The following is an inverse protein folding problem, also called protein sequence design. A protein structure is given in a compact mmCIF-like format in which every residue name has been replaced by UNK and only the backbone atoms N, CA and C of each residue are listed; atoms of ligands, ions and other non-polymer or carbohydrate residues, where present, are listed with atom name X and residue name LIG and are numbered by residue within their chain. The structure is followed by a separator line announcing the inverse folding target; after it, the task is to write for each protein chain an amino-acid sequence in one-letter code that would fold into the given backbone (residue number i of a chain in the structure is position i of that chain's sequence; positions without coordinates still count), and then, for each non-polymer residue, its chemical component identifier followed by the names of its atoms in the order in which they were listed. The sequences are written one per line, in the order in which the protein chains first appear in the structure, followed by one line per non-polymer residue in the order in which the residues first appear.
data_IF_579729179881
#
_entry.id   IF_579729179881
#
_cell.length_a   1.000
_cell.length_b   1.000
_cell.length_c   1.000
_cell.angle_alpha   90.00
_cell.angle_beta   90.00
_cell.angle_gamma   90.00
#
_symmetry.space_group_name_H-M   'P 1'
#
loop_
_entity.id
_entity.type
_entity.pdbx_description
1 polymer ?
#
# COMPACT_ATOMS: atom_id res chain seq x y z
N UNK A 1 -5.64 7.15 10.19
CA UNK A 1 -4.41 6.22 10.19
C UNK A 1 -4.84 5.21 9.47
N UNK A 2 -6.13 3.94 9.66
CA UNK A 2 -6.69 3.04 9.19
C UNK A 2 -7.37 2.79 7.97
N UNK A 3 -7.91 4.16 7.60
CA UNK A 3 -9.14 3.97 7.50
C UNK A 3 -10.24 3.50 8.32
N UNK A 4 -10.58 3.43 9.00
CA UNK A 4 -11.51 2.55 10.00
C UNK A 4 -12.43 3.40 10.21
N UNK A 5 -14.00 2.76 9.91
CA UNK A 5 -15.10 3.30 10.55
C UNK A 5 -16.07 2.64 10.98
N UNK A 6 -17.13 2.73 11.49
CA UNK A 6 -17.77 2.21 12.73
C UNK A 6 -19.19 2.52 12.40
N UNK A 7 -19.75 2.03 11.58
CA UNK A 7 -21.67 2.73 11.80
C UNK A 7 -22.32 0.77 12.76
N UNK A 8 -22.61 1.67 13.81
CA UNK A 8 -22.91 0.59 14.48
C UNK A 8 -24.60 0.36 14.72
N UNK A 9 -25.64 1.20 14.17
CA UNK A 9 -26.25 1.27 13.94
C UNK A 9 -26.81 0.51 12.15
N UNK A 10 -26.11 0.18 11.41
CA UNK A 10 -25.90 -0.54 10.39
C UNK A 10 -24.48 -1.79 10.51
N UNK A 11 -24.87 -2.06 11.70
CA UNK A 11 -23.81 -2.98 11.91
C UNK A 11 -22.52 -3.47 11.14
N UNK A 12 -21.83 -2.41 10.22
CA UNK A 12 -21.03 -2.18 9.56
C UNK A 12 -19.29 -1.76 9.51
N UNK A 13 -18.42 -2.02 9.48
CA UNK A 13 -17.33 -1.65 9.39
C UNK A 13 -16.85 -1.33 8.17
N UNK A 14 -16.54 -0.12 8.07
CA UNK A 14 -15.49 0.44 6.57
C UNK A 14 -14.14 -0.12 6.89
N UNK A 15 -13.06 -0.83 6.08
CA UNK A 15 -11.71 -0.74 7.02
C UNK A 15 -11.15 -0.54 5.44
N UNK A 16 -10.45 0.70 5.14
CA UNK A 16 -9.59 1.36 4.18
C UNK A 16 -8.63 1.61 4.27
N UNK A 17 -7.26 0.52 4.60
CA UNK A 17 -5.98 1.05 5.18
C UNK A 17 -4.95 1.21 4.00
N UNK A 18 -4.82 2.69 3.62
CA UNK A 18 -3.55 2.90 3.21
C UNK A 18 -2.22 2.39 3.65
N UNK A 19 -1.95 1.23 3.29
CA UNK A 19 -0.53 0.48 3.91
C UNK A 19 0.24 1.36 3.35
N UNK A 20 1.73 1.74 4.12
CA UNK A 20 3.08 1.94 3.59
C UNK A 20 3.46 0.61 2.97
N UNK A 21 4.27 1.02 2.03
CA UNK A 21 5.04 -0.15 1.02
C UNK A 21 5.72 -1.11 1.62
N UNK A 22 6.57 -0.58 3.06
CA UNK A 22 7.76 -1.20 3.92
C UNK A 22 6.63 -1.63 4.97
N UNK A 23 5.10 -2.04 5.29
CA UNK A 23 4.47 -2.70 6.03
C UNK A 23 3.65 -3.76 5.16
N UNK A 24 4.33 -4.80 5.79
CA UNK A 24 3.80 -6.55 5.38
C UNK A 24 2.55 -6.97 6.22
N UNK A 25 2.57 -6.73 7.33
CA UNK A 25 1.44 -6.45 8.50
C UNK A 25 1.28 -6.02 9.85
N UNK A 26 -0.03 -5.98 10.12
CA UNK A 26 -0.55 -4.91 11.34
C UNK A 26 -1.33 -5.61 12.22
N UNK A 27 -1.99 -5.29 13.06
CA UNK A 27 -3.05 -5.85 13.82
C UNK A 27 -4.29 -4.76 14.47
N UNK A 28 -5.44 -4.37 14.54
CA UNK A 28 -6.13 -3.66 15.09
C UNK A 28 -7.34 -4.64 15.94
N UNK A 29 -7.14 -3.99 17.26
CA UNK A 29 -8.20 -5.13 18.10
C UNK A 29 -9.05 -4.75 18.97
N UNK A 30 -9.70 -5.34 19.33
CA UNK A 30 -10.73 -4.89 19.92
C UNK A 30 -12.12 -3.62 19.38
N UNK A 31 -12.01 -3.72 18.00
CA UNK A 31 -13.02 -3.19 17.04
C UNK A 31 -14.25 -3.18 17.45
N UNK A 32 -15.07 -2.32 18.23
CA UNK A 32 -16.83 -2.85 18.61
C UNK A 32 -17.30 -1.83 17.39
N UNK A 33 -18.51 -3.02 16.94
CA UNK A 33 -19.66 -2.68 16.36
C UNK A 33 -20.73 -3.13 16.57
N UNK A 34 -21.42 -2.42 17.23
CA UNK A 34 -22.79 -2.41 18.03
C UNK A 34 -22.50 -3.38 19.14
N UNK A 35 -22.92 -4.37 18.67
CA UNK A 35 -22.68 -5.63 20.31
C UNK A 35 -21.75 -6.50 19.54
N UNK A 36 -21.13 -6.81 18.06
CA UNK A 36 -20.07 -7.35 17.81
C UNK A 36 -18.93 -6.54 18.62
N UNK A 37 -17.92 -7.12 18.35
CA UNK A 37 -16.13 -7.18 18.63
C UNK A 37 -15.63 -8.17 17.94
N UNK A 38 -14.72 -7.38 17.26
CA UNK A 38 -13.88 -7.72 15.68
C UNK A 38 -12.11 -7.49 16.21
N UNK A 39 -11.43 -8.82 16.09
CA UNK A 39 -10.29 -8.42 15.74
C UNK A 39 -9.63 -8.70 14.70
N UNK A 40 -8.78 -7.47 13.79
CA UNK A 40 -8.19 -7.60 12.54
C UNK A 40 -6.75 -7.74 12.26
N UNK A 41 -6.33 -8.85 11.50
CA UNK A 41 -5.10 -9.13 11.11
C UNK A 41 -4.81 -8.97 10.37
N UNK A 42 -3.87 -7.56 9.46
CA UNK A 42 -3.54 -7.85 8.05
C UNK A 42 -2.50 -8.44 7.71
N UNK A 43 -2.13 -8.89 6.39
CA UNK A 43 -0.88 -9.07 6.22
C UNK A 43 -1.25 -9.10 4.23
N UNK A 44 0.52 -8.51 3.81
CA UNK A 44 0.54 -8.44 2.78
C UNK A 44 1.74 -9.21 1.95
N UNK A 45 1.56 -10.28 0.81
CA UNK A 45 2.92 -10.96 0.36
C UNK A 45 2.81 -10.24 -1.34
N UNK A 46 3.91 -10.52 -2.10
CA UNK A 46 3.69 -10.45 -3.47
C UNK A 46 2.77 -10.67 -4.02
N UNK A 47 1.97 -11.78 -3.61
CA UNK A 47 0.80 -12.18 -4.71
C UNK A 47 -0.58 -12.36 -3.78
N UNK A 48 -0.68 -11.83 -3.01
CA UNK A 48 -2.18 -12.09 -1.86
C UNK A 48 -1.88 -10.72 -1.00
N UNK A 49 -3.36 -10.42 -0.33
CA UNK A 49 -3.82 -9.64 0.72
C UNK A 49 -4.34 -9.99 1.05
N UNK A 50 -4.16 -10.67 2.74
CA UNK A 50 -4.98 -11.55 3.89
C UNK A 50 -5.49 -10.65 4.90
N UNK A 51 -6.67 -10.61 4.97
CA UNK A 51 -7.62 -10.15 6.35
C UNK A 51 -7.80 -11.83 7.17
N UNK A 52 -7.83 -11.27 7.82
CA UNK A 52 -8.06 -12.24 9.35
C UNK A 52 -8.83 -11.81 10.48
N UNK A 53 -9.84 -12.24 10.57
CA UNK A 53 -10.87 -11.53 11.15
C UNK A 53 -11.14 -12.34 12.16
N UNK A 54 -11.28 -12.13 13.70
CA UNK A 54 -12.09 -12.70 14.94
C UNK A 54 -13.30 -11.75 15.03
N UNK A 55 -14.50 -12.18 15.05
CA UNK A 55 -15.90 -11.51 15.39
C UNK A 55 -16.17 -12.91 16.82
N UNK A 56 -16.56 -12.06 17.82
CA UNK A 56 -17.36 -12.42 19.34
C UNK A 56 -18.54 -11.27 19.08
N UNK A 57 -19.27 -11.64 19.72
CA UNK A 57 -20.77 -10.94 20.56
C UNK A 57 -21.47 -10.62 18.75
N UNK A 58 -22.64 -9.93 18.75
CA UNK A 58 -23.57 -9.34 17.26
C UNK A 58 -22.48 -9.65 16.01
N UNK A 59 -23.84 -10.01 15.02
CA UNK A 59 -23.73 -9.68 13.68
C UNK A 59 -22.78 -8.47 13.50
N UNK A 60 -21.70 -8.22 12.14
CA UNK A 60 -21.44 -7.52 11.56
C UNK A 60 -21.01 -8.06 10.56
N UNK A 61 -21.18 -6.55 9.52
CA UNK A 61 -20.64 -6.91 7.77
C UNK A 61 -19.43 -5.96 7.55
N UNK A 62 -18.14 -6.28 7.16
CA UNK A 62 -17.13 -5.32 6.75
C UNK A 62 -16.72 -5.01 5.31
N UNK A 63 -17.05 -4.14 5.01
CA UNK A 63 -16.71 -3.51 3.22
C UNK A 63 -14.93 -3.35 3.93
N UNK A 64 -14.39 -3.69 3.22
CA UNK A 64 -13.01 -3.86 3.11
C UNK A 64 -12.43 -3.46 1.81
N UNK A 65 -11.64 -2.43 1.88
CA UNK A 65 -10.78 -1.51 0.57
C UNK A 65 -9.49 -1.37 0.91
N UNK A 66 -8.68 -2.44 0.78
CA UNK A 66 -7.37 -1.91 0.57
C UNK A 66 -6.88 -1.39 -0.75
N UNK A 67 -5.96 0.04 -0.09
CA UNK A 67 -5.07 0.62 -1.24
C UNK A 67 -4.27 -0.69 -1.76
N UNK A 68 -4.10 -0.68 -3.00
CA UNK A 68 -3.11 -0.90 -3.80
C UNK A 68 -2.60 0.19 -4.98
N UNK A 69 -1.14 0.35 -5.81
CA UNK A 69 -0.82 0.70 -6.92
C UNK A 69 -1.54 1.19 -7.89
N UNK A 70 -2.06 1.87 -8.72
CA UNK A 70 -2.40 1.98 -10.18
C UNK A 70 -1.67 0.93 -10.86
N UNK A 71 -0.58 0.29 -11.22
CA UNK A 71 0.07 -1.26 -11.74
C UNK A 71 -0.44 -2.16 -11.07
N UNK A 72 -0.73 -2.30 -10.03
CA UNK A 72 -1.54 -4.07 -9.41
C UNK A 72 -2.55 -3.92 -9.87
N UNK A 73 -2.88 -5.63 -10.12
CA UNK A 73 -3.89 -6.43 -10.88
C UNK A 73 -4.63 -7.63 -9.69
N UNK A 74 -5.88 -7.40 -9.25
CA UNK A 74 -6.85 -8.42 -8.80
C UNK A 74 -6.66 -9.28 -9.42
N UNK A 75 -7.03 -10.31 -9.08
CA UNK A 75 -6.86 -11.83 -9.99
C UNK A 75 -8.27 -12.63 -9.05
N UNK A 76 -8.93 -12.17 -8.31
CA UNK A 76 -9.61 -12.60 -7.30
C UNK A 76 -9.71 -12.23 -5.89
N UNK A 77 -10.75 -13.03 -5.13
CA UNK A 77 -11.33 -12.97 -3.60
C UNK A 77 -11.85 -13.59 -3.32
N UNK A 78 -11.68 -14.20 -2.26
CA UNK A 78 -11.93 -15.24 -1.28
C UNK A 78 -12.42 -15.42 0.22
N UNK A 79 -13.32 -15.70 0.41
CA UNK A 79 -13.95 -15.68 2.33
C UNK A 79 -13.41 -17.00 2.62
N UNK A 80 -12.63 -17.83 3.54
CA UNK A 80 -13.27 -18.93 3.85
C UNK A 80 -12.68 -20.54 2.89
N UNK A 81 -12.36 -19.89 1.85
CA UNK A 81 -11.93 -20.19 0.49
C UNK A 81 -13.10 -20.47 -0.48
N UNK A 82 -14.14 -19.79 -0.33
CA UNK A 82 -15.20 -19.44 -1.41
C UNK A 82 -15.19 -18.00 -2.07
N UNK A 83 -15.49 -18.07 -3.20
CA UNK A 83 -14.94 -16.50 -4.04
C UNK A 83 -16.12 -15.60 -3.34
N UNK A 84 -15.76 -14.35 -3.45
CA UNK A 84 -16.73 -13.24 -2.75
C UNK A 84 -16.50 -12.03 -3.84
N UNK A 85 -17.24 -11.59 -3.96
CA UNK A 85 -17.31 -10.65 -5.18
C UNK A 85 -16.11 -9.55 -5.17
N UNK A 86 -15.71 -8.57 -5.82
CA UNK A 86 -15.12 -7.72 -5.73
C UNK A 86 -14.86 -6.94 -6.82
N UNK A 87 -14.05 -5.42 -6.66
CA UNK A 87 -14.21 -4.17 -7.51
C UNK A 87 -13.16 -3.44 -6.74
N UNK A 88 -12.06 -3.50 -8.18
CA UNK A 88 -11.53 -2.46 -8.19
C UNK A 88 -11.47 -1.42 -8.54
N UNK A 89 -11.99 -0.26 -7.89
CA UNK A 89 -12.15 1.20 -7.94
C UNK A 89 -11.03 2.22 -8.29
N UNK A 90 -10.70 2.36 -9.68
CA UNK A 90 -9.29 3.63 -9.28
C UNK A 90 -9.32 4.62 -8.83
N UNK A 91 -8.77 5.01 -8.06
CA UNK A 91 -9.12 6.82 -7.52
C UNK A 91 -7.48 7.62 -7.99
N UNK A 92 -6.74 8.83 -8.24
CA UNK A 92 -6.08 9.62 -8.46
C UNK A 92 -4.69 9.11 -7.95
N UNK A 93 -4.14 8.09 -8.04
CA UNK A 93 -3.16 7.97 -7.64
C UNK A 93 -3.16 6.37 -7.27
N UNK A 94 -4.11 5.67 -6.84
CA UNK A 94 -4.25 4.23 -6.60
C UNK A 94 -5.49 3.90 -6.83
N UNK A 95 -5.28 2.71 -6.19
CA UNK A 95 -6.73 1.91 -7.02
C UNK A 95 -7.18 1.21 -5.20
N UNK A 96 -8.31 1.12 -5.18
CA UNK A 96 -9.02 0.24 -3.92
C UNK A 96 -9.95 -0.80 -4.25
N UNK A 97 -9.19 -1.91 -3.62
CA UNK A 97 -10.42 -2.86 -4.21
C UNK A 97 -11.49 -3.03 -2.88
N UNK A 98 -13.02 -3.17 -3.44
CA UNK A 98 -14.19 -2.68 -2.61
C UNK A 98 -14.50 -4.50 -2.87
N UNK A 99 -14.18 -5.08 -1.60
CA UNK A 99 -15.17 -6.29 -0.74
C UNK A 99 -16.12 -6.29 0.17
N UNK A 100 -17.34 -6.84 0.13
CA UNK A 100 -18.08 -6.67 1.64
C UNK A 100 -18.46 -8.28 1.52
N UNK A 101 -18.13 -8.41 3.05
CA UNK A 101 -18.83 -9.58 3.53
C UNK A 101 -19.67 -9.79 4.95
N UNK A 102 -20.16 -10.19 5.20
CA UNK A 102 -20.91 -10.55 6.84
C UNK A 102 -19.95 -11.54 7.16
N UNK A 103 -19.27 -11.33 8.18
CA UNK A 103 -18.47 -11.73 9.42
C UNK A 103 -19.25 -13.34 9.73
N UNK A 104 -18.38 -14.72 9.69
CA UNK A 104 -19.05 -15.20 10.42
C UNK A 104 -18.77 -15.33 11.86
N UNK A 105 -19.29 -15.97 12.60
CA UNK A 105 -18.77 -15.96 14.55
C UNK A 105 -17.44 -16.94 14.40
N UNK A 106 -16.65 -16.41 14.90
CA UNK A 106 -15.32 -17.10 15.24
C UNK A 106 -14.23 -15.99 14.66
N UNK A 107 -13.69 -17.50 13.67
CA UNK A 107 -12.33 -16.92 12.99
C UNK A 107 -12.98 -16.80 11.79
N UNK A 108 -12.55 -15.57 10.96
CA UNK A 108 -12.53 -16.18 9.33
C UNK A 108 -11.37 -15.47 8.46
N UNK A 109 -10.94 -15.97 7.44
CA UNK A 109 -10.00 -15.15 6.43
C UNK A 109 -10.77 -15.04 5.16
N UNK A 110 -9.99 -13.70 4.85
CA UNK A 110 -10.42 -12.79 3.92
C UNK A 110 -9.01 -12.86 2.72
N UNK A 111 -8.79 -13.78 1.75
CA UNK A 111 -7.85 -13.80 0.53
C UNK A 111 -8.02 -12.75 -0.59
N UNK A 112 -7.41 -11.96 -0.89
CA UNK A 112 -7.25 -10.99 -2.19
C UNK A 112 -5.72 -11.28 -3.03
N UNK A 113 -5.78 -12.34 -4.27
CA UNK A 113 -4.76 -12.35 -4.79
C UNK A 113 -4.68 -11.03 -5.70
N UNK A 114 -3.43 -10.96 -5.77
CA UNK A 114 -2.75 -9.66 -6.56
C UNK A 114 -1.53 -10.03 -7.48
N UNK A 115 -1.25 -9.11 -8.08
CA UNK A 115 0.14 -9.18 -9.01
C UNK A 115 0.22 -7.60 -9.37
N UNK A 116 1.43 -7.81 -9.61
CA UNK A 116 2.45 -6.50 -9.89
C UNK A 116 2.28 -5.29 -8.75
N UNK A 117 1.96 -5.42 -7.43
CA UNK A 117 1.93 -4.36 -6.56
C UNK A 117 2.85 -3.57 -6.57
N UNK A 118 3.29 -2.65 -6.72
CA UNK A 118 4.25 -2.04 -6.23
C UNK A 118 4.49 -0.37 -5.27
N UNK A 119 4.84 -0.19 -4.19
CA UNK A 119 5.18 0.76 -3.58
C UNK A 119 6.59 1.35 -3.15
N UNK A 120 6.76 2.48 -2.92
CA UNK A 120 7.31 3.57 -2.26
C UNK A 120 7.30 4.11 -1.18
N UNK A 121 7.77 4.06 -0.06
CA UNK A 121 7.32 4.87 1.19
C UNK A 121 8.28 5.32 1.72
N UNK A 122 8.66 6.57 2.73
CA UNK A 122 9.55 7.40 3.58
C UNK A 122 8.67 7.66 4.89
N UNK A 123 9.59 6.81 5.80
CA UNK A 123 9.50 6.88 7.50
C UNK A 123 10.27 8.00 7.59
N UNK A 124 9.39 9.68 7.95
CA UNK A 124 9.77 11.24 8.31
C UNK A 124 10.02 10.69 9.62
N UNK A 125 11.13 11.22 9.83
CA UNK A 125 11.64 11.25 11.14
C UNK A 125 11.20 12.61 11.75
N UNK A 126 10.55 13.00 13.01
CA UNK A 126 9.96 14.44 13.58
C UNK A 126 11.38 14.85 14.30
N UNK A 127 11.39 15.99 14.22
CA UNK A 127 12.30 17.08 14.28
C UNK A 127 12.21 17.06 15.52
N UNK A 128 13.22 17.60 16.55
CA UNK A 128 12.74 18.29 17.98
C UNK A 128 11.95 19.16 18.26
N UNK A 129 11.39 19.25 19.20
CA UNK A 129 10.61 20.29 19.43
C UNK A 129 10.52 22.00 19.26
N UNK A 130 10.13 22.12 18.25
CA UNK A 130 10.18 24.02 17.76
C UNK A 130 11.87 24.33 17.03
N UNK A 131 12.10 22.92 16.00
CA UNK A 131 13.07 22.53 15.05
C UNK A 131 12.70 22.53 13.89
N UNK A 132 12.97 23.45 12.54
CA UNK A 132 12.65 23.38 11.58
C UNK A 132 12.52 21.99 11.23
N UNK A 133 11.28 21.85 10.00
CA UNK A 133 11.33 20.10 9.63
C UNK A 133 12.15 19.97 8.41
N UNK A 134 13.26 19.16 8.60
CA UNK A 134 14.06 18.47 7.22
C UNK A 134 13.63 17.47 6.83
N UNK A 135 12.53 17.19 6.92
CA UNK A 135 11.89 16.04 6.41
C UNK A 135 12.23 15.96 4.60
N UNK A 136 11.82 14.69 4.06
CA UNK A 136 11.42 15.06 2.71
C UNK A 136 9.86 14.50 2.83
N UNK A 137 8.85 15.25 1.36
CA UNK A 137 8.23 15.65 1.44
C UNK A 137 8.59 15.41 -0.12
N UNK A 138 6.93 14.76 -0.73
CA UNK A 138 6.32 14.13 -2.22
C UNK A 138 6.02 15.37 -2.41
N UNK A 139 6.15 15.82 -3.43
CA UNK A 139 5.10 16.83 -4.08
C UNK A 139 4.23 16.41 -5.39
N UNK A 140 4.59 15.39 -6.10
CA UNK A 140 4.08 14.93 -6.83
C UNK A 140 3.86 12.84 -7.06
N UNK A 141 3.23 12.43 -7.16
CA UNK A 141 3.17 11.32 -7.92
C UNK A 141 2.13 11.45 -8.97
N UNK A 142 3.07 10.41 -10.37
CA UNK A 142 2.75 10.50 -11.16
C UNK A 142 3.02 9.06 -12.27
N UNK A 143 1.96 8.00 -12.58
CA UNK A 143 1.71 7.02 -13.22
C UNK A 143 1.94 7.70 -14.93
N UNK A 144 2.51 6.60 -15.63
CA UNK A 144 2.08 6.84 -17.12
C UNK A 144 0.82 5.79 -17.41
N UNK A 145 0.51 6.00 -19.03
CA UNK A 145 -1.04 5.00 -19.39
C UNK A 145 -0.65 3.75 -19.19
N UNK A 146 0.83 2.89 -19.29
CA UNK A 146 0.47 1.72 -19.60
C UNK A 146 1.14 1.25 -18.13
N UNK A 147 1.40 2.22 -16.65
CA UNK A 147 1.51 1.82 -15.02
C UNK A 147 3.13 1.03 -15.45
N UNK A 148 3.98 1.64 -16.55
CA UNK A 148 5.38 0.94 -16.37
C UNK A 148 6.37 2.01 -15.73
N UNK A 149 5.65 3.54 -15.78
CA UNK A 149 6.55 4.50 -15.28
C UNK A 149 5.94 4.73 -14.50
N UNK A 150 6.80 5.51 -12.85
CA UNK A 150 6.41 6.16 -11.74
C UNK A 150 7.26 7.19 -12.05
N UNK A 151 6.69 8.49 -11.72
CA UNK A 151 7.13 9.50 -11.38
C UNK A 151 7.05 10.36 -9.95
N UNK A 152 8.06 10.37 -9.37
CA UNK A 152 8.18 10.76 -7.97
C UNK A 152 8.73 12.61 -7.64
N UNK A 153 8.39 13.56 -7.49
CA UNK A 153 8.50 14.73 -7.36
C UNK A 153 9.12 15.05 -5.69
N UNK A 154 10.22 15.60 -4.94
CA UNK A 154 10.30 15.20 -4.03
C UNK A 154 10.88 16.61 -3.30
N UNK A 155 10.45 17.32 -2.51
CA UNK A 155 11.21 18.16 -1.92
C UNK A 155 12.21 18.39 -0.73
N UNK A 156 12.72 18.25 -0.49
CA UNK A 156 14.07 18.40 1.03
C UNK A 156 15.24 18.85 1.24
N UNK A 157 16.29 18.98 2.62
CA UNK A 157 16.99 19.61 3.03
C UNK A 157 18.57 19.80 1.91
N UNK A 158 18.87 20.72 1.48
CA UNK A 158 19.77 21.04 0.89
C UNK A 158 21.10 20.00 1.43
N UNK A 159 21.84 19.34 0.33
CA UNK A 159 22.59 18.59 1.26
C UNK A 159 22.21 17.41 1.51
N UNK A 160 21.22 17.09 2.16
CA UNK A 160 20.63 15.55 2.35
C UNK A 160 20.55 14.54 1.61
N UNK A 161 21.04 13.58 1.67
CA UNK A 161 20.54 12.07 1.20
C UNK A 161 19.21 11.53 2.28
N UNK A 162 18.05 11.22 1.44
CA UNK A 162 17.19 10.40 2.23
C UNK A 162 16.81 8.59 1.46
N UNK A 163 16.57 8.07 2.39
CA UNK A 163 16.23 6.77 2.26
C UNK A 163 14.84 6.36 2.09
N UNK A 164 14.24 5.91 0.77
CA UNK A 164 12.76 5.20 0.90
C UNK A 164 13.09 3.81 0.79
N UNK A 165 12.07 3.20 1.37
CA UNK A 165 11.87 1.43 1.38
C UNK A 165 10.90 1.40 -0.08
N UNK A 166 11.00 0.50 -0.46
CA UNK A 166 10.63 0.32 -1.84
C UNK A 166 10.07 -1.62 -2.09
N UNK A 167 8.47 -1.76 -2.14
CA UNK A 167 7.84 -3.01 -2.26
C UNK A 167 8.24 -3.38 -3.53
N UNK A 168 8.21 -4.60 -3.70
CA UNK A 168 8.37 -5.30 -5.16
C UNK A 168 9.50 -4.56 -6.24
N UNK A 169 10.63 -5.08 -5.39
CA UNK A 169 11.96 -4.06 -5.93
C UNK A 169 12.05 -5.15 -7.67
N UNK A 170 11.40 -6.35 -7.54
CA UNK A 170 11.74 -7.39 -8.76
C UNK A 170 11.22 -6.84 -9.99
N UNK A 171 10.54 -5.53 -10.22
CA UNK A 171 9.77 -4.97 -10.61
C UNK A 171 10.51 -4.07 -11.94
N UNK A 172 11.04 -3.16 -10.94
CA UNK A 172 12.46 -2.22 -11.47
C UNK A 172 13.46 -2.94 -12.58
N UNK A 173 12.95 -1.91 -13.57
CA UNK A 173 14.17 -2.12 -15.37
C UNK A 173 15.31 -1.57 -14.30
N UNK A 174 15.25 -0.29 -13.84
CA UNK A 174 15.89 0.68 -14.05
C UNK A 174 15.30 2.23 -13.38
N UNK A 175 16.42 3.13 -12.58
CA UNK A 175 15.80 4.05 -11.43
C UNK A 175 16.87 5.19 -11.82
N UNK A 176 16.03 6.47 -12.43
CA UNK A 176 16.65 7.76 -12.67
C UNK A 176 16.48 9.11 -11.23
N UNK A 177 17.82 9.70 -11.12
CA UNK A 177 17.53 10.67 -9.76
C UNK A 177 17.63 9.76 -8.39
N UNK A 178 17.77 8.31 -8.41
CA UNK A 178 17.99 7.98 -7.32
C UNK A 178 19.03 6.28 -7.69
N UNK A 179 20.02 6.13 -6.06
CA UNK A 179 20.50 4.85 -6.05
C UNK A 179 19.50 3.54 -5.05
N UNK A 180 19.68 2.60 -6.37
CA UNK A 180 19.19 1.48 -5.05
C UNK A 180 20.51 1.03 -4.60
N UNK A 181 20.00 1.22 -3.28
CA UNK A 181 20.96 0.72 -1.79
C UNK A 181 20.80 -0.95 -1.30
N UNK A 182 20.20 -1.37 -1.48
CA UNK A 182 19.74 -2.86 -0.93
C UNK A 182 18.37 -3.65 -1.35
N UNK A 183 18.70 -4.69 -2.06
CA UNK A 183 17.69 -5.67 -2.39
C UNK A 183 17.73 -6.76 -1.58
N UNK A 184 16.59 -6.99 -0.66
CA UNK A 184 16.26 -8.08 -0.17
C UNK A 184 14.63 -8.99 -0.09
N UNK A 185 15.12 -9.74 -1.06
CA UNK A 185 13.26 -10.74 -1.50
C UNK A 185 12.63 -9.35 -2.27
N UNK A 186 11.34 -9.32 -1.41
CA UNK A 186 10.22 -8.27 -1.60
C UNK A 186 10.39 -7.09 -1.30
N UNK A 187 11.51 -6.50 -0.93
CA UNK A 187 12.16 -4.73 -0.41
C UNK A 187 13.15 -4.73 -0.97
N UNK A 188 13.50 -3.44 -1.15
CA UNK A 188 14.48 -2.53 -1.63
C UNK A 188 14.57 -1.28 -0.83
N UNK A 189 15.67 -0.27 -0.83
CA UNK A 189 15.85 0.74 -0.60
C UNK A 189 16.70 1.69 -1.52
N UNK A 190 15.74 2.54 -1.75
CA UNK A 190 16.55 3.71 -2.43
C UNK A 190 17.13 4.73 -1.86
N UNK A 191 18.13 5.74 -2.13
CA UNK A 191 18.75 7.02 -1.89
C UNK A 191 18.31 7.61 -2.68
N UNK A 192 17.86 8.94 -2.00
CA UNK A 192 17.68 10.22 -3.23
C UNK A 192 18.70 11.27 -2.39
N UNK A 193 19.82 11.70 -3.21
CA UNK A 193 20.77 13.09 -2.91
C UNK A 193 20.13 14.26 -3.15
N UNK A 194 19.64 15.16 -2.46
CA UNK A 194 19.68 16.36 -2.86
C UNK A 194 21.03 17.24 -2.56
N UNK A 195 21.11 18.01 -3.72
CA UNK A 195 22.62 19.01 -3.81
C UNK A 195 22.63 20.12 -2.50
N UNK A 196 24.23 20.39 -2.29
CA UNK A 196 24.16 21.49 -1.48
C UNK A 196 23.97 22.61 -2.21
N UNK A 197 23.09 23.45 -1.78
CA UNK A 197 22.91 25.16 -2.30
C UNK A 197 23.40 26.32 -1.30
N UNK A 198 23.61 27.14 -1.29
CA UNK A 198 23.63 28.36 -0.28
C UNK A 198 22.42 29.33 -0.58
N UNK A 199 21.79 29.00 -0.98
CA UNK A 199 20.08 29.75 -0.98
C UNK A 199 19.20 28.93 -0.09
N UNK A 200 18.70 29.86 0.71
CA UNK A 200 17.15 28.58 1.66
C UNK A 200 16.18 28.50 0.97
N UNK A 201 16.16 28.17 -0.49
CA UNK A 201 14.92 27.54 -1.62
C UNK A 201 15.55 25.64 -1.18
N UNK A 202 14.07 25.09 -1.10
CA UNK A 202 14.15 23.53 -0.41
C UNK A 202 14.55 23.63 -2.16
N UNK A 203 15.49 22.27 -2.16
CA UNK A 203 15.50 21.89 -3.36
C UNK A 203 14.66 20.91 -4.12
N UNK A 204 14.42 20.80 -5.33
CA UNK A 204 13.34 19.56 -5.97
C UNK A 204 14.27 18.16 -6.37
N UNK A 205 14.19 17.46 -6.68
CA UNK A 205 14.13 16.35 -7.00
C UNK A 205 13.27 15.37 -7.43
N UNK A 206 13.45 14.67 -8.84
CA UNK A 206 12.40 13.81 -9.58
C UNK A 206 13.30 12.51 -9.86
N UNK A 207 12.33 11.51 -9.41
CA UNK A 207 12.87 9.80 -9.39
C UNK A 207 11.83 9.85 -10.14
N UNK A 208 12.75 8.70 -10.88
CA UNK A 208 11.95 7.86 -12.10
C UNK A 208 12.18 6.44 -11.99
N UNK A 209 11.05 5.84 -11.89
CA UNK A 209 11.32 4.48 -11.45
C UNK A 209 10.71 3.99 -13.32
N UNK A 210 11.73 3.28 -14.00
CA UNK A 210 10.92 2.40 -15.00
C UNK A 210 10.42 0.79 -14.78
N UNK A 211 9.59 0.21 -14.93
CA UNK A 211 9.53 -1.07 -14.32
C UNK A 211 8.72 -1.82 -15.77
N UNK A 212 9.34 -3.00 -15.52
CA UNK A 212 9.13 -4.24 -16.50
C UNK A 212 7.88 -3.94 -16.68
N UNK A 213 7.91 -4.47 -18.19
CA UNK A 213 6.49 -4.62 -18.67
C UNK A 213 5.80 -5.58 -18.23
N UNK A 214 4.24 -5.29 -17.89
CA UNK A 214 3.05 -6.28 -17.38
C UNK A 214 3.46 -7.46 -17.54
N UNK A 215 3.82 -8.55 -17.19
CA UNK A 215 3.63 -9.73 -17.73
C UNK A 215 2.11 -10.44 -17.81
N UNK A 216 2.02 -10.68 -18.59
CA UNK A 216 0.69 -11.27 -18.71
C UNK A 216 0.83 -12.81 -18.65
N UNK A 217 -0.51 -13.25 -17.55
CA UNK A 217 -0.53 -14.53 -16.94
C UNK A 217 -0.46 -15.10 -18.07
N UNK A 218 0.54 -16.43 -18.45
CA UNK A 218 0.26 -17.06 -19.92
C UNK A 218 -0.87 -17.33 -20.29
N UNK A 219 -1.33 -17.82 -20.76
CA UNK A 219 -2.84 -19.00 -21.10
C UNK A 219 -2.10 -20.03 -21.00
N UNK A 220 -2.23 -20.78 -20.09
CA UNK A 220 -1.89 -22.64 -20.04
C UNK A 220 -2.69 -22.89 -20.94
N UNK A 221 -1.83 -22.82 -22.11
CA UNK A 221 -2.29 -23.87 -23.29
C UNK A 221 -2.55 -25.15 -23.21
N UNK A 222 -3.89 -25.34 -23.07
CA UNK A 222 -4.25 -27.09 -22.74
C UNK A 222 -4.15 -27.82 -24.24
N UNK A 223 -2.61 -28.62 -24.27
CA UNK A 223 -3.07 -29.86 -24.62
C UNK A 223 -2.05 -31.06 -25.00
#
# INVERSE_FOLDING_TARGET
MFGLEVDAAKKTLTFAPPVPADWTSFHVGNVRVGDAVLNLRYRKTLTEITLEVTRTGGECTIDFRPALSPRASVLGAELNGQRVEYRAAAHQGDQHVETRFAVPQGASTLRIHVKNDFGVSYASTLPPLGATSRGLRVISETWSGERDRLELEFTGAAGKGYEMAVWNPGQIESVEGAQLVKKDGEAAKIQVQFPATTSDTYPHRKVVFHLAGKRSAGTGEKR
#
